data_IF_523055109634
#
_entry.id   IF_523055109634
#
_cell.length_a   1.000
_cell.length_b   1.000
_cell.length_c   1.000
_cell.angle_alpha   90.00
_cell.angle_beta   90.00
_cell.angle_gamma   90.00
#
_symmetry.space_group_name_H-M   'P 1'
#
loop_
_entity.id
_entity.type
_entity.pdbx_description
1 polymer ?
#
# COMPACT_ATOMS: atom_id res chain seq x y z
N UNK A 1 -0.66 -18.14 2.83
CA UNK A 1 -0.24 -16.73 1.85
C UNK A 1 -0.14 -16.27 3.12
N UNK A 2 1.14 -15.50 3.11
CA UNK A 2 1.81 -13.98 4.53
C UNK A 2 1.15 -13.52 5.23
N UNK A 3 0.37 -14.08 6.01
CA UNK A 3 -0.87 -13.22 7.32
C UNK A 3 -0.15 -12.08 7.46
N UNK A 4 0.94 -11.79 7.62
CA UNK A 4 1.77 -10.63 8.22
C UNK A 4 1.70 -9.58 6.75
N UNK A 5 1.40 -9.88 5.68
CA UNK A 5 1.64 -8.79 4.40
C UNK A 5 0.64 -8.63 4.46
N UNK A 6 -1.09 -8.85 4.19
CA UNK A 6 -2.30 -9.00 4.52
C UNK A 6 -2.73 -7.97 5.62
N UNK A 7 -2.26 -8.26 6.81
CA UNK A 7 -2.33 -7.29 8.04
C UNK A 7 -1.66 -6.07 7.73
N UNK A 8 -0.53 -6.22 6.93
CA UNK A 8 0.48 -5.01 6.89
C UNK A 8 -0.63 -4.14 5.87
N UNK A 9 -0.83 -4.61 4.80
CA UNK A 9 -1.89 -3.61 3.34
C UNK A 9 -3.46 -3.40 4.25
N UNK A 10 -4.22 -4.37 4.70
CA UNK A 10 -5.27 -3.89 5.89
C UNK A 10 -4.95 -2.81 6.99
N UNK A 11 -3.42 -2.26 7.27
CA UNK A 11 -3.39 -1.08 8.04
C UNK A 11 -2.89 -0.17 7.29
N UNK A 12 -2.30 -0.39 6.02
CA UNK A 12 -1.53 1.27 5.57
C UNK A 12 -2.74 2.08 4.68
N UNK A 13 -3.05 0.62 3.65
CA UNK A 13 -4.25 1.44 2.77
C UNK A 13 -5.65 2.23 3.13
N UNK A 14 -5.97 2.06 3.77
CA UNK A 14 -7.18 2.42 4.57
C UNK A 14 -6.67 3.78 5.34
N UNK A 15 -5.53 4.12 5.70
CA UNK A 15 -4.79 5.00 6.02
C UNK A 15 -4.47 5.89 5.02
N UNK A 16 -3.54 5.79 3.90
CA UNK A 16 -3.51 6.49 2.99
C UNK A 16 -4.66 6.54 1.87
N UNK A 17 -5.52 5.73 1.65
CA UNK A 17 -6.30 6.08 0.95
C UNK A 17 -7.90 7.16 1.58
N UNK A 18 -8.03 7.00 2.78
CA UNK A 18 -8.72 7.95 3.70
C UNK A 18 -9.45 9.45 2.87
N UNK A 19 -10.32 9.32 2.98
CA UNK A 19 -11.06 10.84 2.33
C UNK A 19 -11.66 10.37 0.74
N UNK A 20 -11.04 9.22 0.12
CA UNK A 20 -11.16 9.81 -1.47
C UNK A 20 -11.85 7.84 -1.54
N UNK A 21 -11.86 6.67 -0.67
CA UNK A 21 -12.08 5.73 -0.62
C UNK A 21 -12.90 5.41 0.23
N UNK A 22 -14.12 4.54 0.07
CA UNK A 22 -14.91 3.76 1.29
C UNK A 22 -14.22 2.81 1.83
N UNK A 23 -13.39 2.94 3.22
CA UNK A 23 -13.20 2.10 4.33
C UNK A 23 -13.22 0.85 4.24
N UNK A 24 -14.18 0.51 4.03
CA UNK A 24 -15.20 -0.83 4.02
C UNK A 24 -14.62 -1.41 2.34
N UNK A 25 -14.99 -0.62 1.47
CA UNK A 25 -14.48 -1.05 0.05
C UNK A 25 -13.27 -1.24 -0.31
N UNK A 26 -12.34 -0.53 0.68
CA UNK A 26 -10.18 -0.65 0.86
C UNK A 26 -10.38 -2.10 1.31
N UNK A 27 -11.16 -2.20 2.40
CA UNK A 27 -10.78 -3.79 3.60
C UNK A 27 -11.28 -5.12 2.72
N UNK A 28 -12.62 -4.67 1.61
CA UNK A 28 -13.20 -6.25 1.44
C UNK A 28 -11.94 -6.31 0.10
N UNK A 29 -11.77 -5.15 -0.72
CA UNK A 29 -11.00 -4.84 -1.57
C UNK A 29 -9.38 -6.07 -1.75
N UNK A 30 -8.74 -5.29 -0.58
CA UNK A 30 -7.60 -6.40 0.19
C UNK A 30 -8.17 -7.64 1.11
N UNK A 31 -8.97 -8.35 1.41
CA UNK A 31 -9.61 -9.06 1.79
C UNK A 31 -9.53 -10.59 0.24
N UNK A 32 -10.07 -9.78 -0.52
CA UNK A 32 -10.22 -10.52 -1.47
C UNK A 32 -9.09 -10.56 -2.74
N UNK A 33 -8.16 -9.73 -2.84
CA UNK A 33 -7.05 -9.14 -3.85
C UNK A 33 -5.96 -10.62 -3.36
N UNK A 34 -5.34 -11.32 -4.72
CA UNK A 34 -4.31 -11.81 -4.65
C UNK A 34 -2.99 -10.82 -4.42
N UNK A 35 -1.84 -11.58 -3.80
CA UNK A 35 -0.72 -10.72 -3.87
C UNK A 35 -0.01 -11.70 -5.36
N UNK A 36 0.22 -10.88 -6.24
CA UNK A 36 0.75 -11.84 -7.08
C UNK A 36 2.52 -12.11 -7.29
N UNK A 37 3.31 -10.54 -6.29
CA UNK A 37 4.43 -10.66 -6.26
C UNK A 37 4.89 -9.92 -5.05
N UNK A 38 6.39 -10.16 -4.31
CA UNK A 38 6.24 -9.00 -3.88
C UNK A 38 8.21 -9.06 -4.16
N UNK A 39 8.53 -7.78 -4.89
CA UNK A 39 10.02 -7.87 -4.96
C UNK A 39 10.43 -7.01 -3.91
N UNK A 40 11.89 -7.09 -3.74
CA UNK A 40 12.64 -6.16 -2.88
C UNK A 40 13.77 -6.14 -3.94
N UNK A 41 13.81 -4.66 -4.00
CA UNK A 41 15.14 -3.89 -4.66
C UNK A 41 16.11 -3.36 -3.46
N UNK A 42 17.34 -3.07 -3.61
CA UNK A 42 18.22 -2.84 -2.60
C UNK A 42 17.30 -1.59 -1.51
N UNK A 43 17.04 -0.69 -1.80
CA UNK A 43 16.43 0.22 -0.69
C UNK A 43 15.52 0.30 -1.06
N UNK A 44 14.11 -0.91 -0.91
CA UNK A 44 13.05 -0.47 -1.15
C UNK A 44 12.14 -1.75 -1.64
N UNK A 45 10.37 -1.92 -1.36
CA UNK A 45 10.03 -2.64 -1.78
C UNK A 45 8.98 -2.67 -2.83
N UNK A 46 8.59 -3.25 -3.93
CA UNK A 46 7.44 -3.33 -4.45
C UNK A 46 5.91 -4.80 -4.25
N UNK A 47 4.98 -4.18 -4.24
CA UNK A 47 3.87 -5.57 -3.88
C UNK A 47 2.83 -5.46 -4.87
N UNK A 48 2.52 -6.27 -5.80
CA UNK A 48 2.17 -5.95 -6.64
C UNK A 48 0.60 -7.06 -6.82
N UNK A 49 -0.40 -6.70 -6.55
CA UNK A 49 -2.12 -7.18 -6.59
C UNK A 49 -1.88 -7.34 -8.22
N UNK A 50 -3.03 -8.59 -7.90
CA UNK A 50 -3.84 -9.42 -9.25
C UNK A 50 -5.42 -8.37 -9.21
N UNK A 51 -5.08 -7.01 -9.62
CA UNK A 51 -6.17 -5.98 -9.93
C UNK A 51 -6.83 -6.75 -11.08
N UNK A 52 -5.93 -7.39 -12.14
CA UNK A 52 -6.60 -7.61 -13.35
C UNK A 52 -7.71 -8.56 -13.12
N UNK A 53 -7.78 -9.63 -12.34
CA UNK A 53 -8.49 -10.42 -12.07
C UNK A 53 -9.59 -10.61 -11.07
N UNK A 54 -9.18 -9.43 -10.29
CA UNK A 54 -10.15 -9.08 -9.37
C UNK A 54 -11.75 -8.82 -9.76
N UNK A 55 -12.46 -9.05 -9.73
CA UNK A 55 -13.77 -8.86 -9.92
C UNK A 55 -14.17 -7.36 -9.14
N UNK A 56 -13.87 -6.97 -7.90
CA UNK A 56 -14.02 -6.07 -7.08
C UNK A 56 -13.43 -4.64 -6.99
N UNK A 57 -14.24 -3.73 -7.12
CA UNK A 57 -13.93 -2.13 -7.71
C UNK A 57 -14.20 -1.77 -6.03
N UNK A 58 -12.80 -0.72 -5.81
CA UNK A 58 -13.19 0.16 -4.61
C UNK A 58 -14.00 0.99 -4.83
N UNK A 59 -14.62 1.53 -3.89
CA UNK A 59 -16.02 2.32 -3.74
C UNK A 59 -15.28 3.73 -3.53
N UNK A 60 -15.60 4.86 -4.48
CA UNK A 60 -14.89 6.14 -4.54
C UNK A 60 -15.77 6.86 -3.96
N UNK A 61 -15.35 7.47 -2.85
CA UNK A 61 -16.61 8.52 -2.08
C UNK A 61 -16.11 10.14 -2.90
N UNK A 62 -14.76 10.35 -3.02
CA UNK A 62 -14.60 11.85 -3.49
C UNK A 62 -14.64 11.48 -5.27
N UNK A 63 -15.82 11.75 -6.04
CA UNK A 63 -16.17 11.99 -7.23
C UNK A 63 -15.34 13.19 -8.29
N UNK A 64 -14.19 13.91 -7.55
CA UNK A 64 -13.55 15.05 -8.28
C UNK A 64 -12.68 14.01 -8.99
N UNK A 65 -12.22 12.61 -8.82
CA UNK A 65 -11.00 12.21 -9.89
C UNK A 65 -11.75 11.83 -11.15
N UNK A 66 -11.51 12.64 -12.05
CA UNK A 66 -11.95 12.32 -13.51
C UNK A 66 -10.72 11.71 -13.96
N UNK A 67 -9.52 10.72 -13.42
CA UNK A 67 -8.32 10.44 -13.62
C UNK A 67 -8.43 8.15 -13.66
N UNK A 68 -8.11 7.58 -14.49
CA UNK A 68 -7.87 6.55 -15.01
C UNK A 68 -6.61 5.56 -13.66
N UNK A 69 -5.96 6.55 -13.65
CA UNK A 69 -4.59 6.50 -12.91
C UNK A 69 -4.42 7.58 -11.71
N UNK A 70 -3.99 6.70 -10.52
CA UNK A 70 -4.42 7.71 -8.95
C UNK A 70 -3.08 7.11 -8.58
N UNK A 71 -2.26 8.21 -7.86
CA UNK A 71 -1.13 7.90 -7.20
C UNK A 71 -1.36 8.37 -6.09
N UNK A 72 -1.27 7.98 -4.73
CA UNK A 72 -1.63 8.83 -3.38
C UNK A 72 -0.18 7.70 -2.59
N UNK A 73 -0.04 9.18 -1.55
CA UNK A 73 1.58 8.57 -0.64
C UNK A 73 0.82 9.88 0.74
N UNK A 74 2.03 10.00 1.58
CA UNK A 74 1.68 10.72 2.76
C UNK A 74 1.66 9.66 4.03
N UNK A 75 1.81 7.95 3.83
CA UNK A 75 2.32 7.62 5.35
C UNK A 75 3.92 7.16 5.30
N UNK A 76 4.53 7.34 6.35
CA UNK A 76 5.68 6.82 6.52
C UNK A 76 5.99 5.24 7.11
N UNK A 77 6.71 3.87 7.09
CA UNK A 77 6.60 3.19 7.87
C UNK A 77 8.01 3.92 9.03
N UNK A 78 8.02 3.59 10.01
CA UNK A 78 9.28 3.82 10.75
C UNK A 78 9.76 2.59 11.41
N UNK A 79 11.21 2.18 11.34
CA UNK A 79 11.92 1.36 12.05
C UNK A 79 12.98 1.80 12.54
N UNK A 80 12.99 1.53 13.87
CA UNK A 80 14.23 2.78 14.43
C UNK A 80 15.64 1.49 14.78
N UNK A 81 14.99 0.29 15.21
CA UNK A 81 15.63 -0.87 15.18
C UNK A 81 17.11 -1.46 14.04
N UNK A 82 16.13 -1.35 12.56
CA UNK A 82 16.48 -2.12 11.49
C UNK A 82 16.93 -0.55 10.60
N UNK A 83 16.99 0.69 11.52
CA UNK A 83 17.09 2.00 10.55
C UNK A 83 16.67 2.06 9.56
N UNK A 84 15.37 1.92 8.97
CA UNK A 84 14.63 2.33 8.61
C UNK A 84 13.62 3.16 8.55
N UNK A 85 13.42 4.51 7.42
CA UNK A 85 12.48 5.35 6.77
C UNK A 85 11.72 5.01 5.79
N UNK A 86 10.89 4.98 5.82
CA UNK A 86 9.79 3.92 4.43
C UNK A 86 8.88 4.93 3.94
N UNK A 87 8.83 5.65 2.87
CA UNK A 87 8.15 6.19 2.34
C UNK A 87 7.18 5.26 1.63
N UNK A 88 5.46 5.13 1.48
CA UNK A 88 4.62 4.10 1.03
C UNK A 88 4.16 5.08 -0.03
N UNK A 89 3.77 4.19 -0.91
CA UNK A 89 2.81 4.81 -2.06
C UNK A 89 1.68 3.74 -2.78
N UNK A 90 0.68 4.16 -3.08
CA UNK A 90 -0.36 3.62 -3.94
C UNK A 90 -0.85 3.80 -5.24
N UNK A 91 -0.66 2.81 -5.52
CA UNK A 91 -0.96 3.14 -7.24
C UNK A 91 -2.55 2.41 -7.14
N UNK A 92 -3.39 3.33 -7.90
CA UNK A 92 -4.46 3.01 -8.21
C UNK A 92 -4.78 3.24 -9.55
N UNK A 93 -5.55 1.88 -10.41
CA UNK A 93 -5.74 1.92 -11.32
C UNK A 93 -7.31 1.34 -11.68
N UNK A 94 -8.18 2.65 -12.41
CA UNK A 94 -9.70 1.80 -12.35
C UNK A 94 -10.53 1.51 -11.13
N UNK A 95 -10.05 2.09 -10.07
CA UNK A 95 -10.54 1.86 -8.71
C UNK A 95 -9.82 0.58 -8.30
N UNK A 96 -8.75 -0.08 -8.93
CA UNK A 96 -7.90 -0.83 -7.85
C UNK A 96 -6.62 -0.76 -7.73
N UNK A 97 -6.36 -1.13 -6.23
CA UNK A 97 -4.88 -1.31 -6.22
C UNK A 97 -4.00 -2.13 -6.58
N UNK A 98 -3.01 -1.43 -7.61
CA UNK A 98 -2.81 -2.28 -8.33
C UNK A 98 -0.92 -2.92 -8.01
N UNK A 99 -0.38 -2.03 -7.76
CA UNK A 99 0.72 -1.58 -7.28
C UNK A 99 1.49 -0.67 -5.33
N UNK A 100 1.31 -1.42 -4.52
CA UNK A 100 1.95 -0.39 -3.28
C UNK A 100 4.17 -0.41 -3.62
N UNK A 101 4.33 0.34 -3.56
CA UNK A 101 5.72 0.48 -3.82
C UNK A 101 5.80 1.47 -1.79
N UNK A 102 7.00 0.75 -1.34
CA UNK A 102 7.72 1.16 -0.17
C UNK A 102 9.64 1.39 -0.21
N UNK A 103 9.42 2.85 -0.05
CA UNK A 103 11.05 3.39 -0.57
C UNK A 103 12.02 3.92 1.04
N UNK A 104 13.26 2.99 1.14
CA UNK A 104 13.46 3.43 2.38
C UNK A 104 14.30 4.99 2.04
N UNK A 105 14.38 5.80 2.89
CA UNK A 105 14.83 7.12 2.53
C UNK A 105 16.14 7.03 2.59
N UNK A 106 16.72 6.52 3.97
CA UNK A 106 18.04 6.00 4.46
C UNK A 106 18.64 5.66 3.40
N UNK A 107 18.42 5.13 2.78
CA UNK A 107 19.33 4.18 1.63
C UNK A 107 20.33 2.95 2.10
N UNK A 108 19.61 2.43 3.49
CA UNK A 108 19.67 1.17 4.08
C UNK A 108 18.81 -0.23 2.90
N UNK A 109 19.98 -1.76 3.38
CA UNK A 109 19.10 -2.05 2.32
C UNK A 109 17.90 -2.21 2.96
N UNK A 110 16.76 -2.90 2.29
CA UNK A 110 15.37 -2.97 3.04
C UNK A 110 15.44 -4.54 1.79
N UNK A 111 15.26 -5.71 2.82
CA UNK A 111 15.08 -6.75 2.80
C UNK A 111 13.62 -7.51 2.96
N UNK A 112 12.93 -6.55 4.11
CA UNK A 112 11.84 -7.57 4.20
C UNK A 112 11.02 -6.09 5.19
N UNK A 113 9.61 -6.63 5.26
CA UNK A 113 9.04 -5.36 5.68
C UNK A 113 8.90 -6.12 6.97
N UNK A 114 9.28 -5.20 7.64
CA UNK A 114 9.37 -5.29 9.36
C UNK A 114 8.41 -5.97 9.88
N UNK A 115 8.20 -6.51 11.17
CA UNK A 115 7.27 -6.86 11.94
C UNK A 115 6.63 -5.71 12.91
N UNK A 116 7.79 -5.57 12.96
CA UNK A 116 7.34 -4.36 13.93
C UNK A 116 7.80 -2.65 13.75
N UNK A 117 6.98 -1.53 13.51
CA UNK A 117 7.12 -0.61 13.01
C UNK A 117 5.81 0.66 13.61
N UNK A 118 6.63 1.84 13.07
CA UNK A 118 5.86 2.74 13.90
C UNK A 118 5.11 3.28 12.50
N UNK A 119 4.04 3.76 12.19
CA UNK A 119 3.41 4.58 11.24
C UNK A 119 3.18 6.04 11.38
N UNK A 120 3.18 6.87 10.40
CA UNK A 120 3.64 8.24 10.73
C UNK A 120 2.94 9.08 9.47
N UNK A 121 1.86 9.66 9.80
CA UNK A 121 0.81 10.62 8.64
C UNK A 121 1.69 11.68 7.95
N UNK A 122 2.00 12.23 6.90
CA UNK A 122 3.16 13.40 6.69
C UNK A 122 1.35 13.97 5.83
N UNK A 123 0.51 14.83 6.55
CA UNK A 123 -0.08 16.18 6.56
C UNK A 123 -0.61 16.48 7.48
#
# INVERSE_FOLDING_TARGET
>A
MNDNIRNFLLKICPEILEGEFSQKSIIEYIQTVKILEIEFTGNGCFINLDSENSNFEMEIINKMHNQNELNFDGLELINKDKNLLCEIRILIIQQKINLIEIWNKLGSNFTEIPSEYELNKNW
#
